data_IF_155015486653
#
_entry.id   IF_155015486653
#
_cell.length_a   1.000
_cell.length_b   1.000
_cell.length_c   1.000
_cell.angle_alpha   90.00
_cell.angle_beta   90.00
_cell.angle_gamma   90.00
#
_symmetry.space_group_name_H-M   'P 1'
#
loop_
_entity.id
_entity.type
_entity.pdbx_description
1 polymer ?
#
# COMPACT_ATOMS: atom_id res chain seq x y z
N UNK A 1 -20.28 -20.47 2.30
CA UNK A 1 -20.16 -19.10 1.99
C UNK A 1 -21.09 -18.21 3.29
N UNK A 2 -20.32 -17.45 4.27
CA UNK A 2 -20.17 -16.72 5.15
C UNK A 2 -20.55 -15.67 4.47
N UNK A 3 -21.64 -14.82 4.37
CA UNK A 3 -22.30 -13.50 4.13
C UNK A 3 -21.60 -12.28 5.00
N UNK A 4 -20.28 -11.68 4.48
CA UNK A 4 -20.17 -10.59 5.13
C UNK A 4 -21.11 -9.99 5.83
N UNK A 5 -20.70 -9.55 7.21
CA UNK A 5 -21.79 -8.74 7.87
C UNK A 5 -22.69 -7.37 7.43
N UNK A 6 -23.76 -7.42 7.30
CA UNK A 6 -24.09 -6.10 7.09
C UNK A 6 -23.48 -4.62 6.64
N UNK A 7 -22.88 -4.64 5.73
CA UNK A 7 -22.20 -2.98 5.68
C UNK A 7 -24.02 -2.10 5.85
N UNK A 8 -23.38 -1.32 6.48
CA UNK A 8 -24.65 -0.05 6.65
C UNK A 8 -24.62 0.33 5.02
N UNK A 9 -26.11 0.49 4.82
CA UNK A 9 -26.32 1.21 3.24
C UNK A 9 -25.35 1.85 2.94
N UNK A 10 -24.46 1.68 1.51
CA UNK A 10 -23.31 1.74 0.80
C UNK A 10 -23.62 3.61 0.48
N UNK A 11 -22.58 4.39 0.72
CA UNK A 11 -23.16 5.73 0.22
C UNK A 11 -23.90 6.17 -1.00
N UNK A 12 -25.15 7.13 -1.19
CA UNK A 12 -25.21 7.44 -2.72
C UNK A 12 -24.64 8.70 -3.35
N UNK A 13 -24.16 9.19 -2.30
CA UNK A 13 -23.41 10.12 -3.38
C UNK A 13 -22.12 9.44 -4.13
N UNK A 14 -21.78 10.78 -5.01
CA UNK A 14 -20.84 9.85 -6.16
C UNK A 14 -19.14 10.46 -5.29
N UNK A 15 -18.63 9.37 -5.61
CA UNK A 15 -17.42 9.08 -5.30
C UNK A 15 -16.27 10.57 -5.80
N UNK A 16 -15.31 11.37 -4.91
CA UNK A 16 -15.09 12.52 -5.37
C UNK A 16 -13.45 12.00 -5.21
N UNK A 17 -12.55 13.28 -5.89
CA UNK A 17 -11.07 12.97 -5.38
C UNK A 17 -10.90 14.36 -5.62
N UNK A 18 -10.25 14.46 -4.01
CA UNK A 18 -9.46 15.77 -4.14
C UNK A 18 -8.01 15.40 -3.59
N UNK A 19 -7.19 16.58 -3.97
CA UNK A 19 -5.41 16.49 -3.64
C UNK A 19 -5.45 17.63 -2.85
N UNK A 20 -4.78 17.19 -1.66
CA UNK A 20 -3.65 18.04 -0.92
C UNK A 20 -2.27 18.34 -0.73
N UNK A 21 -1.87 19.51 -0.16
CA UNK A 21 -0.77 19.25 -0.13
C UNK A 21 -0.56 18.47 1.63
N UNK A 22 0.23 17.82 1.75
CA UNK A 22 0.19 17.46 3.38
C UNK A 22 1.90 18.04 3.94
N UNK A 23 2.64 17.53 3.12
CA UNK A 23 3.93 18.57 3.77
C UNK A 23 4.50 19.12 2.22
N UNK A 24 6.08 19.87 2.93
CA UNK A 24 6.89 20.34 2.27
C UNK A 24 8.01 20.08 2.66
N UNK A 25 8.79 19.25 2.09
CA UNK A 25 10.56 18.80 2.29
C UNK A 25 11.44 19.74 1.45
N UNK A 26 12.50 19.28 0.78
CA UNK A 26 12.77 19.34 -0.54
C UNK A 26 11.79 19.58 -2.14
N UNK A 27 11.01 19.25 -1.68
CA UNK A 27 9.71 18.88 -2.58
C UNK A 27 8.45 18.80 -1.64
N UNK A 28 6.97 19.02 -2.70
CA UNK A 28 5.63 19.50 -2.20
C UNK A 28 5.39 17.70 -2.20
N UNK A 29 4.97 16.91 -1.22
CA UNK A 29 4.31 15.55 -0.59
C UNK A 29 2.81 16.33 -0.69
N UNK A 30 2.30 15.01 -1.41
CA UNK A 30 0.82 15.83 -1.61
C UNK A 30 0.18 14.17 -1.90
N UNK A 31 -0.88 13.83 -1.08
CA UNK A 31 -2.23 13.02 -1.38
C UNK A 31 -3.38 12.99 -1.79
N UNK A 32 -3.83 12.31 -2.74
CA UNK A 32 -4.94 11.86 -3.67
C UNK A 32 -6.44 11.52 -1.91
N UNK A 33 -7.05 12.19 -1.77
CA UNK A 33 -8.21 11.49 -1.07
C UNK A 33 -9.50 11.08 -1.58
N UNK A 34 -9.82 10.37 -1.71
CA UNK A 34 -10.96 9.59 -2.06
C UNK A 34 -11.82 9.34 -0.87
N UNK A 35 -13.36 10.41 -1.20
CA UNK A 35 -14.54 10.28 -0.16
C UNK A 35 -15.63 10.44 -0.79
N UNK A 36 -17.14 10.18 -0.54
CA UNK A 36 -18.77 10.42 -0.78
C UNK A 36 -19.38 11.40 0.20
N UNK A 37 -19.89 12.53 0.27
CA UNK A 37 -20.49 13.41 1.14
C UNK A 37 -19.77 13.28 2.64
N UNK A 38 -20.75 13.17 3.55
CA UNK A 38 -20.26 13.49 4.85
C UNK A 38 -19.99 12.30 5.93
N UNK A 39 -18.77 11.43 5.31
CA UNK A 39 -18.41 9.83 6.10
C UNK A 39 -18.36 10.57 7.99
N UNK A 40 -19.27 9.64 8.56
CA UNK A 40 -18.92 9.95 9.61
C UNK A 40 -17.77 10.00 10.42
N UNK A 41 -17.17 10.94 11.66
CA UNK A 41 -15.95 11.54 11.90
C UNK A 41 -15.55 10.71 12.73
N UNK A 42 -15.96 9.55 13.10
CA UNK A 42 -15.72 8.22 14.14
C UNK A 42 -15.16 7.14 13.26
N UNK A 43 -15.28 6.82 12.07
CA UNK A 43 -14.94 6.33 10.96
C UNK A 43 -13.56 6.50 10.92
N UNK A 44 -13.20 5.21 11.08
CA UNK A 44 -10.93 5.23 10.26
C UNK A 44 -10.85 6.28 8.99
N UNK A 45 -9.67 6.62 9.08
CA UNK A 45 -9.31 7.04 7.96
C UNK A 45 -8.36 5.62 7.40
N UNK A 46 -8.05 5.82 5.99
CA UNK A 46 -7.60 4.46 5.58
C UNK A 46 -6.20 5.76 4.74
N UNK A 47 -4.93 5.14 5.41
CA UNK A 47 -4.03 5.66 4.45
C UNK A 47 -3.46 4.69 3.99
N UNK A 48 -2.99 5.16 2.76
CA UNK A 48 -2.37 4.18 1.58
C UNK A 48 -1.09 4.65 0.69
N UNK A 49 -0.02 3.67 0.80
CA UNK A 49 1.36 3.72 0.15
C UNK A 49 1.27 3.09 -0.83
N UNK A 50 1.72 3.57 -2.39
CA UNK A 50 1.76 2.81 -3.73
C UNK A 50 3.01 2.01 -3.50
N UNK A 51 2.88 0.96 -4.49
CA UNK A 51 3.53 0.27 -5.29
C UNK A 51 5.01 0.95 -6.22
N UNK A 52 6.04 0.08 -6.64
CA UNK A 52 7.06 0.93 -6.84
C UNK A 52 8.31 0.32 -6.52
N UNK A 53 8.67 -0.28 -5.46
CA UNK A 53 10.04 -0.70 -5.06
C UNK A 53 10.71 0.32 -4.34
N UNK A 54 10.01 1.45 -3.65
CA UNK A 54 10.24 2.46 -3.25
C UNK A 54 11.43 3.44 -4.00
N UNK A 55 11.56 3.15 -5.65
CA UNK A 55 11.57 3.99 -6.72
C UNK A 55 11.39 4.53 -7.85
N UNK A 56 9.73 3.82 -7.72
CA UNK A 56 8.94 4.58 -8.87
C UNK A 56 7.68 4.54 -7.95
N UNK A 57 6.11 4.75 -9.17
CA UNK A 57 5.25 4.77 -8.96
C UNK A 57 4.36 6.48 -8.53
N UNK A 58 3.39 6.37 -8.25
CA UNK A 58 2.41 7.32 -7.38
C UNK A 58 1.13 6.92 -6.41
N UNK A 59 0.98 7.98 -6.08
CA UNK A 59 -0.68 8.92 -5.39
C UNK A 59 -1.82 7.87 -6.33
N UNK A 60 -1.60 7.93 -7.72
CA UNK A 60 -2.57 7.83 -7.88
C UNK A 60 -2.84 6.21 -8.59
N UNK A 61 -1.81 5.58 -8.11
CA UNK A 61 -1.91 4.05 -8.46
C UNK A 61 -2.72 3.20 -7.03
N UNK A 62 -3.94 3.23 -7.27
CA UNK A 62 -4.62 2.44 -6.13
C UNK A 62 -5.65 1.45 -6.70
N UNK A 63 -5.83 0.38 -5.97
CA UNK A 63 -6.12 -0.69 -6.39
C UNK A 63 -7.97 -0.44 -6.11
N UNK A 64 -9.16 -0.78 -7.51
CA UNK A 64 -10.36 -0.17 -7.58
C UNK A 64 -10.74 -0.84 -6.14
N UNK A 65 -10.75 -2.15 -6.18
CA UNK A 65 -11.31 -3.13 -4.67
C UNK A 65 -10.87 -2.40 -3.45
N UNK A 66 -9.66 -1.51 -3.21
CA UNK A 66 -10.02 -0.96 -2.28
C UNK A 66 -10.14 0.35 -2.13
N UNK A 67 -10.48 1.35 -3.20
CA UNK A 67 -11.41 2.14 -3.14
C UNK A 67 -12.89 1.49 -2.87
N UNK A 68 -13.40 0.82 -3.37
CA UNK A 68 -14.38 0.38 -3.37
C UNK A 68 -14.55 0.19 -1.59
N UNK A 69 -13.84 -1.13 -1.48
CA UNK A 69 -13.72 -1.12 0.70
C UNK A 69 -13.78 -0.09 1.04
N UNK A 70 -13.36 0.80 0.65
CA UNK A 70 -13.22 2.46 1.81
C UNK A 70 -14.69 2.80 1.37
N UNK A 71 -14.91 3.27 0.45
CA UNK A 71 -16.02 3.48 -0.12
C UNK A 71 -17.03 3.04 0.63
N UNK A 72 -17.20 1.83 0.26
CA UNK A 72 -18.83 0.73 1.06
C UNK A 72 -18.60 0.86 2.69
N UNK A 73 -17.67 1.37 3.51
CA UNK A 73 -17.12 1.54 4.71
C UNK A 73 -17.05 2.79 5.40
N UNK A 74 -17.55 4.21 4.68
CA UNK A 74 -17.42 5.37 4.71
C UNK A 74 -16.16 5.59 5.27
N UNK A 75 -15.04 5.22 4.82
CA UNK A 75 -13.68 5.14 5.50
C UNK A 75 -12.76 6.27 4.24
N UNK A 76 -12.32 7.36 4.77
CA UNK A 76 -12.08 8.40 3.64
C UNK A 76 -10.22 7.83 3.17
N UNK A 77 -10.40 7.83 2.02
CA UNK A 77 -8.87 6.77 1.61
C UNK A 77 -8.03 7.82 1.11
N UNK A 78 -7.21 7.84 1.92
CA UNK A 78 -5.77 9.01 1.66
C UNK A 78 -4.78 8.25 0.88
N UNK A 79 -4.46 8.46 -0.09
CA UNK A 79 -3.25 7.95 -1.12
C UNK A 79 -2.38 8.41 -0.91
N UNK A 80 -0.98 8.64 -0.47
CA UNK A 80 0.01 9.66 -0.29
C UNK A 80 1.25 9.23 -1.09
N UNK A 81 1.90 10.35 -1.72
CA UNK A 81 3.01 10.16 -2.79
C UNK A 81 4.32 10.53 -1.42
N UNK A 82 5.52 9.56 -1.71
CA UNK A 82 6.50 9.67 -0.63
C UNK A 82 7.95 9.96 -1.58
N UNK A 83 9.08 10.48 -1.51
CA UNK A 83 10.08 10.46 -1.71
C UNK A 83 10.89 9.56 -2.19
N UNK A 84 11.32 9.40 -3.41
CA UNK A 84 11.80 7.60 -3.96
C UNK A 84 13.20 7.70 -3.63
N UNK A 85 14.02 6.52 -3.27
CA UNK A 85 15.22 5.92 -3.38
C UNK A 85 15.80 6.41 -4.74
N UNK A 86 16.88 6.17 -4.71
CA UNK A 86 18.08 6.56 -3.74
C UNK A 86 17.87 8.26 -3.47
N UNK A 87 17.47 9.04 -3.87
CA UNK A 87 17.50 10.44 -3.68
C UNK A 87 17.00 10.97 -2.23
N UNK A 88 16.59 9.75 -1.45
CA UNK A 88 16.01 10.03 -0.10
C UNK A 88 16.93 8.37 0.61
N UNK A 89 17.30 8.54 2.00
CA UNK A 89 17.53 7.61 2.60
C UNK A 89 16.01 6.94 3.51
N UNK A 90 16.42 5.94 4.18
CA UNK A 90 15.21 5.49 5.00
C UNK A 90 14.68 6.29 5.84
N UNK A 91 16.02 7.26 6.42
CA UNK A 91 14.87 8.64 7.69
C UNK A 91 14.12 9.18 6.88
N UNK A 92 14.48 10.04 5.46
CA UNK A 92 13.61 10.30 4.47
C UNK A 92 12.23 10.15 4.25
N UNK A 93 12.37 8.58 4.07
CA UNK A 93 11.19 7.83 3.80
C UNK A 93 10.25 8.04 5.22
N UNK A 94 11.41 7.92 6.30
CA UNK A 94 10.41 7.87 8.02
C UNK A 94 9.12 9.05 8.15
N UNK A 95 9.94 10.31 8.00
CA UNK A 95 9.62 12.14 7.57
C UNK A 95 8.45 11.96 6.78
N UNK A 96 8.48 11.46 5.65
CA UNK A 96 7.87 11.43 4.67
C UNK A 96 6.01 11.02 5.45
N UNK A 97 6.44 9.67 5.69
CA UNK A 97 5.55 8.40 6.32
C UNK A 97 4.38 9.29 7.44
N UNK A 98 5.26 9.89 8.71
CA UNK A 98 5.15 10.19 9.75
C UNK A 98 4.15 11.97 9.16
N UNK A 99 4.69 12.43 8.33
CA UNK A 99 3.83 13.41 7.91
C UNK A 99 2.26 13.21 6.76
N UNK A 100 2.56 12.04 6.49
CA UNK A 100 1.06 11.26 5.48
C UNK A 100 0.21 10.90 6.56
N UNK A 101 1.08 10.52 7.77
CA UNK A 101 0.47 9.11 9.21
C UNK A 101 -0.85 10.78 9.78
N UNK A 102 0.10 11.58 10.37
CA UNK A 102 -0.32 12.88 10.67
C UNK A 102 -1.45 13.45 10.28
N UNK A 103 -1.06 13.85 8.47
CA UNK A 103 -2.29 14.21 7.63
C UNK A 103 -3.61 13.39 7.79
N UNK A 104 -3.19 12.01 8.33
CA UNK A 104 -4.31 11.12 7.70
C UNK A 104 -5.45 11.34 9.27
N UNK A 105 -4.38 11.33 10.24
CA UNK A 105 -5.00 11.52 11.95
C UNK A 105 -6.33 12.54 11.82
N UNK A 106 -5.45 14.09 11.47
CA UNK A 106 -6.28 14.93 11.35
C UNK A 106 -7.46 15.13 10.51
N UNK A 107 -7.39 14.41 8.98
CA UNK A 107 -8.26 14.52 8.26
C UNK A 107 -9.79 14.44 8.62
N UNK A 108 -10.36 15.62 8.36
CA UNK A 108 -12.19 15.69 8.75
C UNK A 108 -12.36 16.13 10.00
N UNK A 109 -11.34 15.90 10.99
CA UNK A 109 -11.55 15.67 12.17
C UNK A 109 -12.24 17.46 12.09
N UNK A 110 -13.37 17.76 13.46
CA UNK A 110 -13.99 18.63 13.79
C UNK A 110 -13.63 19.59 14.50
N UNK A 111 -13.07 19.41 15.25
CA UNK A 111 -12.19 20.46 16.39
C UNK A 111 -10.74 20.46 16.56
N UNK A 112 -9.90 21.63 16.54
CA UNK A 112 -8.21 21.45 16.90
C UNK A 112 -7.90 20.79 17.92
N UNK A 113 -7.37 19.18 17.89
CA UNK A 113 -7.01 18.41 18.98
C UNK A 113 -7.82 17.03 18.87
N UNK A 114 -8.75 17.12 17.98
CA UNK A 114 -9.16 15.74 17.42
C UNK A 114 -8.32 14.86 16.56
N UNK A 115 -7.74 13.47 16.82
CA UNK A 115 -7.13 12.59 16.12
C UNK A 115 -8.49 11.43 15.85
N UNK A 116 -8.14 11.08 14.64
CA UNK A 116 -9.22 9.77 14.09
C UNK A 116 -8.17 8.32 14.04
N UNK A 117 -8.75 7.28 14.43
CA UNK A 117 -8.36 6.04 14.05
C UNK A 117 -7.90 5.89 12.66
N UNK A 118 -6.88 5.63 12.57
CA UNK A 118 -6.28 5.27 10.86
C UNK A 118 -5.80 3.53 10.99
N UNK A 119 -6.23 3.24 9.89
CA UNK A 119 -5.87 1.97 9.13
C UNK A 119 -4.93 2.18 8.26
N UNK A 120 -3.71 1.92 8.29
CA UNK A 120 -2.21 1.97 7.03
C UNK A 120 -2.45 0.92 6.37
N UNK A 121 -2.40 1.24 5.37
CA UNK A 121 -2.11 0.20 3.98
C UNK A 121 -0.94 0.87 2.99
N UNK A 122 -0.38 -0.96 2.30
CA UNK A 122 0.39 -0.40 1.35
C UNK A 122 0.66 -1.25 0.16
N UNK A 123 0.68 -1.61 -0.76
CA UNK A 123 1.12 -2.26 -1.92
C UNK A 123 2.27 -2.53 -2.33
N UNK A 124 3.31 -3.78 -2.10
CA UNK A 124 4.89 -4.09 -2.47
C UNK A 124 5.31 -3.25 -1.89
N UNK A 125 6.70 -2.48 -2.22
CA UNK A 125 7.24 -1.34 -1.17
C UNK A 125 6.89 -0.85 -0.53
N UNK A 126 5.65 -0.13 -1.06
CA UNK A 126 4.50 0.54 -0.37
C UNK A 126 4.06 0.29 0.74
N UNK A 127 4.31 -0.92 1.33
CA UNK A 127 3.99 -1.38 2.74
C UNK A 127 4.78 -1.16 3.66
N UNK A 128 6.21 -1.00 3.16
CA UNK A 128 7.14 -0.59 4.04
C UNK A 128 6.99 0.17 4.75
N UNK A 129 6.41 1.69 3.89
CA UNK A 129 6.08 2.91 4.73
C UNK A 129 5.11 2.33 5.72
N UNK A 130 4.05 1.77 5.60
CA UNK A 130 3.03 1.47 7.07
C UNK A 130 3.59 0.19 8.03
N UNK A 131 4.84 -0.16 7.81
CA UNK A 131 5.72 -1.22 8.67
C UNK A 131 6.28 -0.19 9.34
N UNK A 132 7.33 0.91 8.50
CA UNK A 132 7.97 1.64 9.47
C UNK A 132 6.96 2.70 10.25
N UNK A 133 5.87 3.22 9.80
CA UNK A 133 5.16 4.09 10.78
C UNK A 133 4.75 2.95 12.22
N UNK A 134 4.41 1.81 11.98
CA UNK A 134 4.14 0.95 13.10
C UNK A 134 5.55 0.72 13.88
N UNK A 135 7.11 1.07 13.70
CA UNK A 135 7.68 0.58 14.43
C UNK A 135 8.10 2.02 15.29
N UNK A 136 7.95 2.60 14.40
CA UNK A 136 8.85 4.52 14.88
C UNK A 136 7.62 5.59 15.87
N UNK A 137 6.45 5.31 15.03
CA UNK A 137 5.05 6.25 15.63
C UNK A 137 3.94 5.76 16.86
N UNK A 138 4.13 7.08 17.50
CA UNK A 138 2.96 6.78 18.35
C UNK A 138 1.98 7.86 18.29
N UNK A 139 0.79 7.83 18.58
CA UNK A 139 -0.38 6.33 18.70
C UNK A 139 0.16 5.51 17.15
N UNK A 140 -0.05 4.19 17.67
CA UNK A 140 0.25 3.62 16.61
C UNK A 140 -1.12 3.68 15.30
N UNK A 141 -0.75 2.91 14.31
CA UNK A 141 -2.52 2.64 13.50
C UNK A 141 -2.99 1.30 14.55
N UNK A 142 -4.57 1.08 13.85
CA UNK A 142 -6.02 0.21 14.54
C UNK A 142 -5.28 -0.73 13.59
N UNK A 143 -5.01 -0.73 12.79
CA UNK A 143 -4.15 -2.04 11.89
C UNK A 143 -3.74 -1.68 10.60
N UNK A 144 -2.94 -2.88 10.19
CA UNK A 144 -2.09 -2.51 9.34
C UNK A 144 -2.45 -3.67 7.86
N UNK A 145 -2.57 -2.88 6.52
CA UNK A 145 -3.11 -3.99 5.38
C UNK A 145 -1.87 -4.05 4.52
N UNK A 146 -1.61 -5.24 4.18
CA UNK A 146 -0.11 -5.60 3.38
C UNK A 146 -0.88 -6.27 2.17
N UNK A 147 -0.54 -5.68 0.96
CA UNK A 147 -1.01 -5.88 -0.41
C UNK A 147 0.70 -6.55 -1.39
N UNK A 148 0.75 -7.95 -1.26
CA UNK A 148 1.94 -8.22 -1.65
C UNK A 148 2.73 -7.40 -1.01
N UNK A 149 3.18 -7.34 0.04
CA UNK A 149 3.85 -6.43 0.80
C UNK A 149 5.52 -6.63 1.04
N UNK A 150 5.93 -5.67 1.56
CA UNK A 150 7.15 -5.64 2.15
C UNK A 150 7.07 -5.42 3.45
N UNK A 151 7.36 -6.05 4.44
CA UNK A 151 7.40 -5.50 5.88
C UNK A 151 8.43 -4.99 6.40
N UNK A 152 9.56 -6.21 5.58
CA UNK A 152 10.63 -5.70 5.98
C UNK A 152 11.76 -5.91 4.89
N UNK A 153 13.00 -5.15 4.38
CA UNK A 153 14.47 -5.38 3.91
C UNK A 153 15.18 -6.14 4.15
N UNK A 154 15.34 -6.34 5.43
CA UNK A 154 15.73 -7.48 6.32
C UNK A 154 16.10 -9.02 5.86
N UNK A 155 14.59 -9.31 5.29
CA UNK A 155 14.77 -10.61 4.61
C UNK A 155 15.48 -10.90 3.99
N UNK A 156 15.79 -12.37 4.08
CA UNK A 156 16.37 -13.14 3.02
C UNK A 156 16.77 -12.89 1.74
N UNK A 157 15.32 -12.90 1.34
CA UNK A 157 15.28 -12.09 -0.05
C UNK A 157 16.17 -11.23 -0.79
N UNK A 158 16.19 -10.03 0.12
CA UNK A 158 16.63 -8.99 -0.10
C UNK A 158 18.49 -9.00 0.00
N UNK A 159 18.97 -10.03 0.25
CA UNK A 159 20.40 -10.24 0.33
C UNK A 159 20.98 -11.05 -0.02
N UNK A 160 20.36 -11.78 -0.91
CA UNK A 160 20.60 -13.27 -1.53
C UNK A 160 20.75 -12.94 -3.29
N UNK A 161 20.89 -11.44 -3.79
CA UNK A 161 20.98 -11.45 -4.98
C UNK A 161 20.02 -12.07 -6.15
N UNK A 162 18.67 -12.08 -5.50
CA UNK A 162 17.53 -12.32 -6.38
C UNK A 162 17.20 -12.04 -7.34
N UNK A 163 17.13 -12.88 -8.61
CA UNK A 163 17.30 -12.63 -10.05
C UNK A 163 15.98 -12.41 -10.45
N UNK A 164 15.45 -11.19 -10.88
CA UNK A 164 13.87 -11.76 -11.44
C UNK A 164 13.87 -11.26 -12.94
N UNK A 165 13.95 -9.94 -13.66
CA UNK A 165 14.54 -10.21 -14.84
C UNK A 165 15.76 -11.83 -15.27
N UNK A 166 15.45 -11.94 -17.07
CA UNK A 166 16.08 -13.12 -17.16
C UNK A 166 17.77 -12.67 -17.09
N UNK A 167 18.53 -11.89 -17.13
CA UNK A 167 19.37 -11.06 -17.21
C UNK A 167 19.51 -9.89 -15.93
N UNK A 168 20.94 -9.89 -15.02
CA UNK A 168 21.23 -8.88 -14.27
C UNK A 168 21.27 -7.49 -14.87
N UNK A 169 20.28 -6.30 -14.70
CA UNK A 169 20.44 -4.96 -14.94
C UNK A 169 22.21 -4.05 -14.81
N UNK A 170 22.45 -3.75 -15.22
CA UNK A 170 24.13 -2.92 -15.46
C UNK A 170 24.01 -2.03 -14.59
N UNK A 171 25.12 -1.52 -14.19
CA UNK A 171 25.15 -0.19 -13.40
C UNK A 171 25.06 1.09 -14.30
N UNK A 172 25.54 0.60 -15.46
CA UNK A 172 25.26 1.95 -16.76
C UNK A 172 23.87 1.91 -16.78
N UNK A 173 23.15 1.37 -16.70
CA UNK A 173 21.68 1.25 -17.60
C UNK A 173 20.76 2.04 -16.26
N UNK A 174 21.30 2.39 -14.84
CA UNK A 174 20.64 2.93 -12.90
C UNK A 174 21.26 3.84 -13.45
N UNK A 175 22.54 4.22 -13.80
CA UNK A 175 23.67 5.14 -13.35
C UNK A 175 23.09 6.60 -13.34
N UNK A 176 21.96 6.82 -14.54
CA UNK A 176 21.34 7.99 -14.85
C UNK A 176 20.58 8.73 -13.75
N UNK A 177 19.48 7.35 -12.75
CA UNK A 177 18.18 7.00 -12.61
C UNK A 177 18.85 7.77 -10.73
N UNK A 178 20.18 6.76 -10.64
CA UNK A 178 20.48 7.45 -9.03
C UNK A 178 20.80 8.91 -9.15
N UNK A 179 21.96 9.53 -10.21
CA UNK A 179 21.68 10.95 -10.17
C UNK A 179 20.79 11.60 -10.36
N UNK A 180 19.68 11.53 -10.79
CA UNK A 180 18.32 12.25 -10.71
C UNK A 180 18.17 12.97 -9.52
N UNK A 181 17.42 14.02 -9.86
CA UNK A 181 16.87 14.91 -8.64
C UNK A 181 15.74 14.20 -8.06
N UNK A 182 15.48 14.64 -6.28
CA UNK A 182 14.84 14.61 -5.48
C UNK A 182 13.21 14.27 -6.52
N UNK A 183 12.68 12.98 -6.22
CA UNK A 183 11.27 13.23 -7.15
C UNK A 183 10.33 12.02 -6.00
N UNK A 184 8.74 12.12 -6.23
CA UNK A 184 7.87 11.29 -5.63
C UNK A 184 7.11 10.66 -6.41
N UNK A 185 7.72 10.49 -7.72
CA UNK A 185 7.04 9.75 -8.65
C UNK A 185 5.91 10.62 -9.24
N UNK A 186 5.81 9.82 -10.81
CA UNK A 186 4.84 10.67 -11.73
C UNK A 186 3.80 9.12 -12.02
N UNK A 187 2.55 9.75 -12.32
CA UNK A 187 1.54 8.66 -12.26
C UNK A 187 2.25 7.71 -13.42
N UNK A 188 2.55 6.37 -13.50
CA UNK A 188 2.82 5.91 -14.88
C UNK A 188 2.08 5.67 -15.82
N UNK A 189 2.60 5.99 -16.97
CA UNK A 189 2.28 5.75 -18.10
C UNK A 189 1.08 4.40 -18.60
N UNK A 190 0.91 3.72 -17.41
CA UNK A 190 0.13 2.41 -17.41
C UNK A 190 -1.46 2.96 -17.61
N UNK A 191 -2.96 3.22 -17.82
CA UNK A 191 -3.90 3.90 -17.58
C UNK A 191 -4.89 2.55 -16.42
N UNK A 192 -4.32 1.24 -16.69
CA UNK A 192 -4.50 0.36 -15.95
C UNK A 192 -4.33 0.74 -14.53
N UNK A 193 -3.61 0.44 -13.57
CA UNK A 193 -2.55 1.23 -13.05
C UNK A 193 -3.33 2.27 -11.76
N UNK A 194 -4.11 3.30 -12.90
CA UNK A 194 -4.64 4.36 -12.32
C UNK A 194 -5.69 4.32 -12.27
N UNK A 195 -6.52 4.53 -10.58
CA UNK A 195 -7.66 4.81 -10.74
C UNK A 195 -8.16 5.84 -11.14
N UNK A 196 -9.37 5.70 -11.60
CA UNK A 196 -10.12 7.09 -11.92
C UNK A 196 -11.55 6.77 -11.07
N UNK A 197 -12.22 7.83 -11.02
CA UNK A 197 -13.51 7.65 -10.09
C UNK A 197 -14.64 7.44 -10.19
N UNK A 198 -14.68 7.60 -11.69
CA UNK A 198 -15.89 6.79 -12.63
C UNK A 198 -15.74 5.54 -12.58
N UNK A 199 -14.28 4.49 -12.59
CA UNK A 199 -14.77 3.29 -12.23
C UNK A 199 -15.66 2.50 -10.95
N UNK A 200 -16.48 3.55 -10.26
CA UNK A 200 -17.38 3.14 -9.54
C UNK A 200 -18.85 4.12 -9.72
N UNK A 201 -19.90 3.28 -9.80
CA UNK A 201 -21.11 3.82 -9.71
C UNK A 201 -21.77 4.77 -8.24
N UNK A 202 -22.26 5.21 -8.26
CA UNK A 202 -23.18 5.55 -6.81
C UNK A 202 -23.54 4.26 -6.30
N UNK A 203 -23.14 3.91 -4.63
CA UNK A 203 -23.39 2.64 -4.47
C UNK A 203 -22.30 1.94 -4.44
N UNK A 204 -21.17 2.17 -4.91
CA UNK A 204 -20.32 1.27 -4.74
C UNK A 204 -20.28 0.25 -5.79
N UNK A 205 -20.80 -0.08 -6.79
CA UNK A 205 -20.64 -0.97 -7.57
C UNK A 205 -19.42 -0.44 -8.83
N UNK A 206 -18.53 -1.38 -9.45
CA UNK A 206 -18.30 -1.63 -10.79
C UNK A 206 -19.27 -0.88 -11.78
N UNK A 207 -18.78 0.78 -12.54
CA UNK A 207 -19.06 0.84 -13.66
C UNK A 207 -18.74 0.28 -14.73
N UNK A 208 -19.35 -0.58 -15.49
CA UNK A 208 -19.20 -1.54 -16.53
C UNK A 208 -19.18 -1.10 -17.98
N UNK A 209 -19.32 0.65 -18.16
CA UNK A 209 -19.38 1.54 -19.20
C UNK A 209 -18.11 2.58 -18.92
N UNK A 210 -16.95 2.25 -17.73
CA UNK A 210 -16.04 3.18 -17.50
C UNK A 210 -14.85 2.96 -19.24
N UNK A 211 -14.55 3.89 -19.84
CA UNK A 211 -13.62 3.90 -20.73
C UNK A 211 -12.39 4.46 -20.03
N UNK A 212 -11.48 3.99 -20.39
CA UNK A 212 -10.22 4.63 -19.68
C UNK A 212 -9.90 6.04 -20.83
N UNK A 213 -9.78 7.03 -20.34
CA UNK A 213 -9.61 8.66 -21.19
C UNK A 213 -9.01 7.99 -22.25
N UNK A 214 -8.68 9.07 -23.47
CA UNK A 214 -7.71 8.51 -24.35
C UNK A 214 -6.72 8.90 -24.40
N UNK A 215 -5.39 9.05 -24.40
CA UNK A 215 -4.44 8.92 -24.68
C UNK A 215 -3.31 10.22 -25.45
N UNK A 216 -3.30 11.65 -25.50
CA UNK A 216 -3.00 11.77 -26.16
C UNK A 216 -1.18 11.43 -26.64
N UNK A 217 -0.66 11.11 -27.80
CA UNK A 217 0.59 10.42 -28.36
C UNK A 217 1.33 11.20 -27.31
N UNK A 218 2.69 10.80 -25.98
CA UNK A 218 3.78 11.68 -25.09
C UNK A 218 4.78 11.74 -26.24
N UNK A 219 5.68 12.52 -26.20
CA UNK A 219 7.20 12.86 -26.46
C UNK A 219 7.53 11.63 -26.02
N UNK A 220 8.63 10.89 -26.71
CA UNK A 220 9.45 9.47 -26.56
C UNK A 220 10.09 9.49 -25.17
N UNK A 221 10.44 11.08 -24.34
CA UNK A 221 11.15 11.63 -23.38
C UNK A 221 10.00 11.12 -22.43
N UNK A 222 8.83 10.78 -22.19
CA UNK A 222 8.30 10.34 -20.97
C UNK A 222 8.15 9.08 -20.67
N UNK A 223 8.77 8.33 -20.66
CA UNK A 223 8.87 6.76 -20.47
C UNK A 223 9.46 6.84 -18.92
N UNK A 224 9.66 7.79 -18.34
CA UNK A 224 10.56 7.98 -17.50
C UNK A 224 10.48 7.01 -15.97
N UNK A 225 9.12 6.57 -15.64
CA UNK A 225 8.78 5.97 -14.26
C UNK A 225 8.93 4.38 -14.64
N UNK A 226 8.53 3.90 -15.63
CA UNK A 226 9.12 2.64 -16.05
C UNK A 226 10.32 2.20 -16.18
N UNK A 227 11.42 2.88 -16.31
CA UNK A 227 12.44 2.99 -16.38
C UNK A 227 13.04 2.65 -14.94
N UNK A 228 12.90 3.85 -14.25
CA UNK A 228 12.94 4.26 -12.57
C UNK A 228 12.78 2.54 -12.13
N UNK A 229 11.64 1.39 -12.61
CA UNK A 229 11.22 0.07 -12.21
C UNK A 229 12.94 -0.80 -12.05
N UNK A 230 13.54 0.02 -13.01
CA UNK A 230 15.02 -1.07 -12.98
C UNK A 230 15.42 -0.76 -11.69
N UNK A 231 15.58 0.01 -11.18
CA UNK A 231 16.40 0.61 -9.84
C UNK A 231 16.05 -0.78 -9.12
N UNK A 232 14.44 -1.47 -8.87
CA UNK A 232 14.34 -2.48 -7.96
C UNK A 232 14.81 -3.51 -8.16
N UNK A 233 14.91 -4.08 -9.49
CA UNK A 233 15.90 -4.66 -9.93
C UNK A 233 17.13 -5.21 -9.81
N UNK A 234 17.49 -4.07 -10.08
CA UNK A 234 19.29 -3.67 -9.46
C UNK A 234 19.48 -3.75 -8.29
N UNK A 235 18.83 -2.85 -7.44
CA UNK A 235 19.10 -3.09 -5.96
C UNK A 235 18.71 -4.66 -5.22
N UNK A 236 17.61 -5.50 -6.27
CA UNK A 236 17.17 -6.83 -5.13
C UNK A 236 18.20 -7.66 -5.49
N UNK A 237 19.13 -7.25 -7.07
CA UNK A 237 20.47 -8.57 -7.13
C UNK A 237 21.64 -7.80 -6.45
N UNK A 238 21.75 -6.66 -6.31
CA UNK A 238 22.83 -5.75 -6.24
C UNK A 238 23.00 -5.86 -4.14
N UNK A 239 21.76 -6.53 -4.02
CA UNK A 239 21.60 -6.24 -2.32
C UNK A 239 22.23 -4.91 -1.67
N UNK A 240 20.84 -4.13 -2.74
CA UNK A 240 21.47 -2.30 -1.73
C UNK A 240 20.57 -2.30 -1.01
N UNK A 241 18.90 -3.37 -0.66
CA UNK A 241 17.55 -2.04 -0.16
C UNK A 241 18.55 -2.33 1.68
N UNK A 242 18.86 -3.63 2.34
CA UNK A 242 18.84 -3.70 3.66
C UNK A 242 20.16 -2.03 3.94
N UNK A 243 21.25 -1.67 3.01
CA UNK A 243 22.01 -0.51 3.42
C UNK A 243 21.32 0.75 3.12
N UNK A 244 20.19 0.82 2.06
CA UNK A 244 19.31 1.99 1.73
C UNK A 244 18.51 2.65 2.97
N UNK A 245 17.88 1.38 3.39
CA UNK A 245 16.93 1.83 4.76
C UNK A 245 17.33 1.44 6.09
N UNK A 246 18.89 0.76 6.43
CA UNK A 246 19.26 0.70 7.48
C UNK A 246 18.78 0.95 8.91
N UNK A 247 18.98 2.88 8.89
CA UNK A 247 18.62 3.55 9.56
C UNK A 247 17.35 3.17 10.56
N UNK A 248 16.16 2.80 9.84
CA UNK A 248 14.82 2.31 10.01
C UNK A 248 13.98 1.11 10.04
N UNK A 249 14.95 0.20 9.32
CA UNK A 249 14.27 -1.28 9.28
C UNK A 249 14.52 -1.73 10.30
N UNK A 250 14.26 -2.34 11.34
CA UNK A 250 14.75 -3.03 12.43
C UNK A 250 14.75 -4.47 12.46
N UNK A 251 13.99 -4.85 11.22
CA UNK A 251 13.88 -6.00 10.64
C UNK A 251 12.64 -6.75 12.09
N UNK A 252 11.95 -8.22 12.05
CA UNK A 252 10.74 -8.43 12.91
C UNK A 252 11.21 -9.96 13.70
N UNK A 253 12.77 -10.02 13.65
CA UNK A 253 13.39 -11.18 14.24
C UNK A 253 13.10 -10.75 16.16
N UNK A 254 13.12 -9.71 16.06
CA UNK A 254 12.61 -9.06 17.58
C UNK A 254 11.28 -9.49 18.09
N UNK A 255 10.39 -10.16 17.23
CA UNK A 255 9.24 -10.07 17.83
C UNK A 255 8.71 -11.48 18.18
N UNK A 256 9.67 -12.46 18.25
CA UNK A 256 10.06 -13.95 18.69
C UNK A 256 10.97 -14.02 20.26
N UNK A 257 11.55 -12.09 20.36
CA UNK A 257 12.35 -12.14 21.94
C UNK A 257 11.34 -11.81 23.02
N UNK A 258 11.49 -12.80 24.12
CA UNK A 258 10.62 -12.72 25.26
C UNK A 258 10.41 -11.18 25.58
N UNK A 259 11.56 -10.50 25.70
CA UNK A 259 12.01 -9.24 26.08
C UNK A 259 11.38 -8.19 25.01
N UNK A 260 10.62 -8.70 24.28
CA UNK A 260 9.85 -7.82 23.44
C UNK A 260 8.14 -7.50 23.51
N UNK A 261 7.84 -8.79 23.93
CA UNK A 261 6.33 -8.91 24.41
C UNK A 261 5.78 -7.65 24.70
N UNK A 262 6.26 -6.72 25.17
CA UNK A 262 5.12 -5.61 25.30
C UNK A 262 5.10 -4.76 23.88
N UNK A 263 6.36 -4.63 23.33
CA UNK A 263 6.30 -4.04 21.65
C UNK A 263 5.47 -5.14 20.87
N UNK A 264 5.12 -6.28 21.08
CA UNK A 264 4.84 -7.00 20.25
C UNK A 264 3.39 -7.19 20.58
N UNK A 265 2.90 -6.92 22.02
CA UNK A 265 1.39 -6.36 22.65
C UNK A 265 0.53 -5.07 22.36
N UNK A 266 1.69 -4.47 21.43
CA UNK A 266 1.14 -3.22 21.18
C UNK A 266 1.15 -2.96 19.77
N UNK A 267 1.80 -4.33 18.73
CA UNK A 267 1.80 -4.30 17.39
C UNK A 267 0.28 -4.19 16.99
N UNK A 268 0.21 -3.39 15.86
CA UNK A 268 -1.42 -3.70 15.32
C UNK A 268 -1.30 -4.66 14.53
N UNK A 269 -2.82 -5.09 14.48
CA UNK A 269 -3.25 -6.18 13.97
C UNK A 269 -2.84 -5.76 12.54
N UNK A 270 -2.03 -7.29 11.84
CA UNK A 270 -1.49 -7.41 10.36
C UNK A 270 -2.03 -7.95 9.51
N UNK A 271 -2.93 -7.33 8.36
CA UNK A 271 -3.34 -8.63 7.43
C UNK A 271 -2.39 -8.32 6.27
N UNK A 272 -2.04 -9.38 5.88
CA UNK A 272 -1.54 -9.93 4.75
C UNK A 272 -2.31 -10.44 3.64
N UNK A 273 -2.10 -10.02 2.28
CA UNK A 273 -2.75 -10.55 1.01
C UNK A 273 -1.36 -10.78 0.43
N UNK A 274 -1.14 -12.14 0.18
CA UNK A 274 0.39 -12.72 -0.27
C UNK A 274 -0.42 -13.48 -1.47
N UNK A 275 0.19 -13.57 -2.97
CA UNK A 275 0.33 -14.53 -3.84
C UNK A 275 1.28 -15.58 -3.64
N UNK A 276 0.94 -16.46 -3.68
CA UNK A 276 1.85 -17.98 -3.54
C UNK A 276 2.51 -17.81 -5.15
N UNK A 277 2.73 -17.38 -5.68
CA UNK A 277 2.97 -17.58 -7.51
C UNK A 277 3.93 -16.07 -7.51
N UNK A 278 3.99 -15.15 -6.57
CA UNK A 278 4.61 -13.81 -6.26
C UNK A 278 6.36 -14.07 -6.16
N UNK A 279 6.72 -13.71 -7.45
CA UNK A 279 8.21 -13.60 -7.54
C UNK A 279 9.08 -12.62 -8.14
N UNK A 280 8.07 -11.34 -7.60
CA UNK A 280 8.57 -9.92 -7.42
C UNK A 280 9.06 -9.47 -6.06
N UNK A 281 8.00 -10.07 -4.92
CA UNK A 281 8.35 -10.30 -3.72
C UNK A 281 7.92 -11.63 -3.16
N UNK A 282 8.84 -12.38 -2.66
CA UNK A 282 8.73 -13.78 -2.01
C UNK A 282 7.68 -14.03 -1.15
N UNK A 283 6.85 -14.73 -1.55
CA UNK A 283 5.47 -15.32 -0.54
C UNK A 283 6.29 -15.70 0.70
N UNK A 284 7.10 -15.80 1.28
CA UNK A 284 8.16 -15.84 2.23
C UNK A 284 8.24 -14.89 3.23
N UNK A 285 8.50 -13.53 2.01
CA UNK A 285 8.80 -12.40 3.01
C UNK A 285 7.39 -12.08 3.72
N UNK A 286 5.60 -12.68 3.07
CA UNK A 286 4.84 -12.11 4.10
C UNK A 286 4.81 -13.41 5.38
N UNK A 287 5.14 -14.47 4.70
CA UNK A 287 4.96 -15.84 5.51
C UNK A 287 5.72 -15.60 6.78
N UNK A 288 7.16 -15.74 6.94
CA UNK A 288 7.92 -15.71 7.97
C UNK A 288 7.74 -14.55 8.87
N UNK A 289 6.99 -13.35 8.26
CA UNK A 289 7.10 -11.93 9.27
C UNK A 289 5.60 -12.28 9.72
N UNK A 290 4.55 -12.79 9.48
CA UNK A 290 3.44 -13.33 9.80
C UNK A 290 4.15 -14.54 10.98
N UNK A 291 4.55 -15.24 10.66
CA UNK A 291 5.01 -16.72 11.94
C UNK A 291 5.64 -15.78 13.10
N UNK A 292 6.23 -14.63 12.84
CA UNK A 292 7.05 -14.17 13.73
C UNK A 292 6.44 -13.15 14.69
N UNK A 293 5.14 -12.76 14.06
CA UNK A 293 4.62 -12.27 14.83
C UNK A 293 3.24 -12.44 15.79
N UNK A 294 2.95 -13.62 15.35
CA UNK A 294 2.06 -14.72 15.49
C UNK A 294 0.24 -14.67 15.00
N UNK A 295 0.03 -15.53 15.55
CA UNK A 295 -1.51 -15.69 15.33
C UNK A 295 -2.60 -14.50 15.71
N UNK A 296 -2.17 -14.16 16.89
CA UNK A 296 -2.66 -12.21 17.47
C UNK A 296 -2.46 -11.41 16.99
N UNK A 297 -1.16 -11.18 16.26
CA UNK A 297 -1.14 -9.60 15.81
C UNK A 297 -0.94 -10.04 14.13
N UNK A 298 -0.95 -11.04 13.88
CA UNK A 298 -0.67 -11.18 12.09
C UNK A 298 -1.94 -12.33 11.50
N UNK A 299 -2.64 -11.86 10.47
CA UNK A 299 -3.30 -12.94 9.74
C UNK A 299 -2.89 -12.98 8.22
N UNK A 300 -2.02 -14.35 7.84
CA UNK A 300 -2.16 -14.25 6.20
C UNK A 300 -2.81 -14.66 5.12
N UNK A 301 -3.73 -13.80 4.45
CA UNK A 301 -4.26 -14.09 3.18
C UNK A 301 -3.78 -14.86 2.18
N UNK A 302 -3.48 -16.14 2.16
CA UNK A 302 -2.53 -16.54 0.80
C UNK A 302 -3.57 -16.64 -0.18
N UNK A 303 -3.14 -16.41 -1.55
CA UNK A 303 -3.82 -16.26 -2.89
C UNK A 303 -3.55 -17.60 -3.82
N UNK A 304 -4.22 -18.63 -3.53
CA UNK A 304 -3.34 -19.72 -4.22
C UNK A 304 -3.43 -19.36 -5.95
N UNK A 305 -2.20 -20.18 -6.64
CA UNK A 305 -1.92 -19.67 -7.75
C UNK A 305 -1.75 -17.90 -8.31
N UNK A 306 -1.76 -16.97 -7.43
CA UNK A 306 -1.49 -15.79 -7.86
C UNK A 306 -0.57 -15.51 -8.11
N UNK A 307 -0.20 -14.40 -8.72
CA UNK A 307 1.11 -13.29 -8.70
C UNK A 307 1.37 -12.28 -7.84
N UNK A 308 2.43 -11.50 -7.97
CA UNK A 308 2.15 -10.22 -7.63
C UNK A 308 1.57 -9.72 -7.79
N UNK A 309 0.79 -8.48 -7.22
CA UNK A 309 -0.20 -7.53 -7.38
C UNK A 309 -1.55 -7.59 -8.19
N UNK A 310 -1.63 -9.19 -8.26
CA UNK A 310 -2.89 -9.91 -9.15
C UNK A 310 -4.17 -9.21 -8.64
N UNK A 311 -4.52 -8.70 -7.90
CA UNK A 311 -5.84 -7.82 -7.27
C UNK A 311 -5.67 -6.55 -8.09
N UNK A 312 -4.73 -6.07 -8.35
CA UNK A 312 -5.03 -4.39 -9.03
C UNK A 312 -5.44 -3.58 -9.90
N UNK A 313 -6.36 -5.03 -10.41
CA UNK A 313 -7.33 -4.56 -11.95
C UNK A 313 -8.96 -4.58 -11.25
N UNK A 314 -8.86 -5.72 -10.20
CA UNK A 314 -9.72 -6.41 -9.76
C UNK A 314 -10.77 -5.49 -8.54
N UNK A 315 -12.10 -5.95 -8.64
CA UNK A 315 -13.48 -5.20 -7.46
C UNK A 315 -13.64 -6.57 -6.86
N UNK A 316 -14.00 -5.72 -5.27
CA UNK A 316 -14.58 -6.77 -4.35
C UNK A 316 -15.48 -8.04 -4.99
N UNK A 317 -16.43 -7.27 -5.76
CA UNK A 317 -17.60 -7.89 -6.24
C UNK A 317 -17.54 -8.80 -7.76
N UNK A 318 -16.02 -8.75 -7.77
CA UNK A 318 -15.96 -9.84 -9.05
C UNK A 318 -16.17 -11.40 -9.34
N UNK A 319 -16.79 -11.63 -10.21
CA UNK A 319 -17.50 -13.19 -9.97
C UNK A 319 -16.02 -13.95 -10.28
N UNK A 320 -16.06 -15.05 -9.37
CA UNK A 320 -15.02 -16.11 -9.24
C UNK A 320 -15.05 -16.68 -10.42
N UNK A 321 -16.29 -16.52 -11.14
CA UNK A 321 -16.28 -17.17 -12.73
C UNK A 321 -15.20 -16.68 -13.55
N UNK A 322 -14.88 -15.98 -13.69
CA UNK A 322 -14.21 -15.01 -14.68
C UNK A 322 -12.66 -15.44 -14.68
N UNK A 323 -11.97 -15.79 -13.52
CA UNK A 323 -10.62 -16.50 -13.59
C UNK A 323 -10.67 -18.08 -13.46
N UNK A 324 -9.71 -18.53 -14.19
CA UNK A 324 -8.72 -19.02 -14.99
C UNK A 324 -8.30 -20.54 -13.66
N UNK A 325 -7.88 -19.98 -12.50
CA UNK A 325 -7.25 -20.52 -11.42
C UNK A 325 -8.30 -20.84 -10.19
N UNK A 326 -9.56 -20.36 -10.29
CA UNK A 326 -10.16 -20.09 -9.28
C UNK A 326 -9.98 -18.85 -8.77
N UNK A 327 -11.36 -18.34 -7.23
CA UNK A 327 -12.02 -17.10 -7.04
C UNK A 327 -10.10 -15.92 -6.69
N UNK A 328 -10.04 -15.14 -7.83
CA UNK A 328 -7.94 -14.26 -6.96
C UNK A 328 -9.33 -13.49 -5.75
N UNK A 329 -9.82 -13.10 -5.66
CA UNK A 329 -10.53 -11.78 -5.10
C UNK A 329 -10.57 -12.73 -3.29
N UNK A 330 -10.98 -14.21 -3.57
CA UNK A 330 -11.17 -14.39 -2.18
C UNK A 330 -10.08 -14.10 -0.64
N UNK A 331 -9.08 -14.34 -1.05
CA UNK A 331 -8.06 -13.70 -0.08
C UNK A 331 -8.43 -12.61 0.21
N UNK A 332 -8.44 -11.20 -0.78
CA UNK A 332 -8.68 -10.03 -0.17
C UNK A 332 -10.05 -10.05 0.46
N UNK A 333 -11.27 -10.48 0.08
CA UNK A 333 -12.53 -10.41 0.94
C UNK A 333 -11.91 -10.99 2.18
N UNK A 334 -11.22 -12.15 2.56
CA UNK A 334 -10.70 -12.56 3.91
C UNK A 334 -9.87 -11.53 5.04
N UNK A 335 -8.94 -10.74 4.21
CA UNK A 335 -8.43 -10.16 4.72
C UNK A 335 -9.16 -8.85 5.20
N UNK A 336 -10.09 -7.88 4.11
CA UNK A 336 -11.22 -7.05 4.59
C UNK A 336 -12.35 -7.27 5.25
N UNK A 337 -12.61 -8.76 5.40
CA UNK A 337 -13.12 -9.10 7.04
C UNK A 337 -12.41 -9.05 8.42
N UNK A 338 -11.09 -9.20 8.24
CA UNK A 338 -10.16 -9.56 9.36
C UNK A 338 -10.24 -7.62 9.37
N UNK A 339 -9.99 -6.51 8.76
CA UNK A 339 -9.87 -5.48 9.04
C UNK A 339 -11.52 -4.47 9.58
N UNK A 340 -12.59 -5.35 9.11
CA UNK A 340 -13.38 -4.78 9.51
C UNK A 340 -13.79 -4.95 11.24
N UNK A 341 -13.19 -6.17 11.16
CA UNK A 341 -13.18 -7.10 12.47
C UNK A 341 -11.98 -5.95 13.88
N UNK A 342 -10.71 -5.66 13.08
CA UNK A 342 -9.86 -4.91 13.79
C UNK A 342 -10.70 -3.41 14.14
N UNK A 343 -11.24 -3.00 13.26
CA UNK A 343 -12.07 -1.59 13.37
C UNK A 343 -12.93 -1.51 14.53
N UNK A 344 -13.90 -2.62 14.25
CA UNK A 344 -14.89 -2.45 15.32
C UNK A 344 -14.51 -2.38 16.79
N UNK A 345 -13.28 -2.96 17.24
CA UNK A 345 -12.74 -2.87 18.26
C UNK A 345 -12.47 -1.50 18.72
N UNK A 346 -12.52 -0.72 17.61
CA UNK A 346 -12.36 1.10 18.10
C UNK A 346 -13.32 1.72 17.93
N UNK A 347 -15.15 0.82 17.70
CA UNK A 347 -16.14 1.74 17.53
C UNK A 347 -16.73 1.90 18.83
N UNK A 348 -16.30 3.01 19.14
CA UNK A 348 -16.70 3.48 20.56
C UNK A 348 -17.53 4.92 20.66
#
# INVERSE_FOLDING_TARGET
>A
MSSLPSLTTPPTAPLQKSTHLYAVHQVPLKCDVYEAGDYPVNNPVFLFFHSGGLVCGSRSMVPPWLVQTCYQRKWPLVSASYRLLPQVDGDGLVDDARDAYEFARVYGASSKGNTRNVVVGGASAGFFLAAIIAHHLNPKPIALLSITGIPTFQHAFFNSSTLIPPEPIREEDVEHLVSEPISVGMSPYDAAAIFFTDKLLPGGARNPDFQPPLRPPSPASESQDINRGLLYDYYLYENMYPALVSSVDPGFEWAREELQKSKLNDWPLTVFIQGDKDTDVSPDVCADVAEWLGDEAAVLCMAKGQHHLFEKAWFLDADPQQAQDGDPMDAVRRAVAELDKAVSRFAH
#
